data_IF_900465329887
#
_entry.id   IF_900465329887
#
_cell.length_a   1.000
_cell.length_b   1.000
_cell.length_c   1.000
_cell.angle_alpha   90.00
_cell.angle_beta   90.00
_cell.angle_gamma   90.00
#
_symmetry.space_group_name_H-M   'P 1'
#
loop_
_entity.id
_entity.type
_entity.pdbx_description
1 polymer ?
#
# COMPACT_ATOMS: atom_id res chain seq x y z
N UNK A 1 17.43 -1.03 -3.35
CA UNK A 1 17.27 -2.23 -3.47
C UNK A 1 18.16 -3.25 -3.26
N UNK A 2 18.85 -4.05 -2.29
CA UNK A 2 20.07 -4.48 -2.80
C UNK A 2 18.97 -5.82 -2.38
N UNK A 3 19.55 -7.10 -3.06
CA UNK A 3 18.87 -8.37 -3.42
C UNK A 3 19.76 -9.31 -2.13
N UNK A 4 20.99 -8.93 -1.80
CA UNK A 4 21.58 -9.43 -0.94
C UNK A 4 21.31 -8.84 0.67
N UNK A 5 20.60 -7.99 1.34
CA UNK A 5 20.01 -7.76 2.26
C UNK A 5 18.72 -6.71 2.17
N UNK A 6 17.68 -8.06 1.68
CA UNK A 6 16.11 -7.52 1.36
C UNK A 6 15.46 -7.00 2.62
N UNK A 7 16.30 -6.82 4.01
CA UNK A 7 15.33 -6.28 4.90
C UNK A 7 15.90 -4.73 5.75
N UNK A 8 16.83 -3.85 4.69
CA UNK A 8 17.70 -2.71 5.15
C UNK A 8 16.46 -1.70 4.01
N UNK A 9 16.54 -0.74 4.75
CA UNK A 9 16.31 0.79 3.91
C UNK A 9 17.30 1.52 3.43
N UNK A 10 17.66 1.76 2.43
CA UNK A 10 18.77 2.54 1.82
C UNK A 10 17.98 4.06 1.34
N UNK A 11 18.67 4.96 1.84
CA UNK A 11 18.61 6.26 1.04
C UNK A 11 20.05 6.45 -0.38
N UNK A 12 19.73 6.94 -1.26
CA UNK A 12 20.95 7.54 -2.31
C UNK A 12 20.39 9.17 -2.66
N UNK A 13 21.55 9.47 -2.29
CA UNK A 13 21.49 10.40 -2.64
C UNK A 13 22.04 11.14 -4.26
N UNK A 14 21.58 11.99 -4.35
CA UNK A 14 21.83 12.44 -6.19
C UNK A 14 23.64 12.23 -6.29
N UNK A 15 24.55 12.43 -5.29
CA UNK A 15 25.74 12.55 -5.08
C UNK A 15 26.58 10.89 -5.33
N UNK A 16 25.49 10.30 -4.95
CA UNK A 16 25.84 8.38 -4.64
C UNK A 16 26.28 8.30 -3.64
N UNK A 17 25.79 9.22 -2.26
CA UNK A 17 26.49 8.69 -0.81
C UNK A 17 25.18 7.99 -0.56
N UNK A 18 24.92 6.79 0.34
CA UNK A 18 24.55 6.15 1.31
C UNK A 18 24.27 6.00 2.32
N UNK A 19 23.01 6.24 2.67
CA UNK A 19 22.52 6.48 4.23
C UNK A 19 21.70 5.36 4.51
N UNK A 20 21.70 4.40 5.34
CA UNK A 20 20.82 3.21 6.32
C UNK A 20 20.08 4.41 6.93
N UNK A 21 18.20 4.08 6.36
CA UNK A 21 17.49 4.54 7.60
C UNK A 21 16.80 3.49 8.45
N UNK A 22 16.81 2.28 7.75
CA UNK A 22 15.84 1.11 8.60
C UNK A 22 16.40 -0.19 8.49
N UNK A 23 17.11 -0.93 9.33
CA UNK A 23 17.48 -2.56 9.04
C UNK A 23 16.00 -2.80 9.80
N UNK A 24 14.85 -4.11 8.92
CA UNK A 24 14.15 -5.07 9.39
C UNK A 24 14.29 -5.82 10.67
N UNK A 25 15.93 -6.30 10.10
CA UNK A 25 16.04 -7.63 11.02
C UNK A 25 16.82 -7.23 12.65
N UNK A 26 17.20 -5.82 12.24
CA UNK A 26 17.39 -5.37 13.66
C UNK A 26 16.36 -5.37 14.55
N UNK A 27 15.03 -4.65 13.62
CA UNK A 27 14.35 -4.23 14.75
C UNK A 27 13.17 -5.35 14.85
N UNK A 28 13.01 -6.47 14.12
CA UNK A 28 12.03 -6.89 14.46
C UNK A 28 12.47 -8.82 15.24
N UNK A 29 14.36 -9.00 14.35
CA UNK A 29 14.55 -10.45 14.62
C UNK A 29 14.58 -11.12 13.44
N UNK A 30 15.30 -11.80 13.57
CA UNK A 30 15.73 -13.08 12.40
C UNK A 30 14.50 -14.00 12.02
N UNK A 31 13.47 -14.16 12.96
CA UNK A 31 12.24 -15.24 12.39
C UNK A 31 11.00 -14.33 11.71
N UNK A 32 11.61 -12.71 11.22
CA UNK A 32 10.22 -12.26 10.77
C UNK A 32 10.69 -11.91 9.25
N UNK A 33 9.47 -12.09 8.40
CA UNK A 33 9.96 -12.03 6.81
C UNK A 33 10.50 -10.72 6.35
N UNK A 34 11.57 -10.47 6.63
CA UNK A 34 12.12 -9.28 5.93
C UNK A 34 11.62 -8.75 4.56
N UNK A 35 10.95 -9.40 3.49
CA UNK A 35 10.54 -9.43 2.31
C UNK A 35 9.79 -7.89 2.42
N UNK A 36 9.61 -6.75 1.97
CA UNK A 36 8.82 -5.74 1.48
C UNK A 36 8.75 -5.23 0.03
N UNK A 37 7.37 -5.75 -0.28
CA UNK A 37 6.78 -5.38 -1.30
C UNK A 37 6.43 -3.70 -2.31
N UNK A 38 6.54 -2.95 -0.92
CA UNK A 38 6.34 -1.72 -1.11
C UNK A 38 6.94 -0.41 -0.39
N UNK A 39 7.92 0.30 -0.83
CA UNK A 39 8.15 1.64 -0.24
C UNK A 39 7.44 2.48 -0.65
N UNK A 40 7.30 3.71 0.22
CA UNK A 40 6.35 4.74 -0.36
C UNK A 40 6.47 5.50 0.54
N UNK A 41 7.19 6.88 0.04
CA UNK A 41 7.47 7.91 0.96
C UNK A 41 6.25 8.65 1.21
N UNK A 42 6.11 9.64 2.42
CA UNK A 42 5.32 9.91 1.99
C UNK A 42 5.64 11.51 2.65
N UNK A 43 5.54 12.48 1.93
CA UNK A 43 6.19 13.91 1.99
C UNK A 43 5.32 15.01 3.12
N UNK A 44 4.13 14.54 3.84
CA UNK A 44 3.91 15.34 4.77
C UNK A 44 4.46 15.44 5.97
N UNK A 45 5.03 14.04 6.44
CA UNK A 45 5.65 13.70 7.44
C UNK A 45 7.22 13.25 7.60
N UNK A 46 7.37 13.85 6.16
CA UNK A 46 8.95 13.12 5.84
C UNK A 46 8.97 11.42 6.26
N UNK A 47 8.14 10.90 6.52
CA UNK A 47 7.98 9.53 6.78
C UNK A 47 8.16 8.44 5.77
N UNK A 48 8.74 7.10 5.40
CA UNK A 48 8.20 6.10 4.97
C UNK A 48 7.34 4.89 5.19
N UNK A 49 7.04 4.36 4.77
CA UNK A 49 6.02 3.29 4.73
C UNK A 49 6.44 2.21 3.83
N UNK A 50 6.75 1.05 4.81
CA UNK A 50 7.27 -0.49 4.35
C UNK A 50 6.04 -1.23 4.39
N UNK A 51 5.95 -2.16 3.66
CA UNK A 51 4.72 -3.01 3.52
C UNK A 51 5.18 -4.68 3.48
N UNK A 52 5.23 -5.18 4.69
CA UNK A 52 6.01 -6.79 4.62
C UNK A 52 4.32 -7.47 4.82
N UNK A 53 4.45 -8.03 3.02
CA UNK A 53 2.98 -8.95 3.21
C UNK A 53 2.46 -10.05 3.68
N UNK A 54 3.60 -11.23 4.27
CA UNK A 54 3.67 -12.15 4.73
C UNK A 54 3.30 -12.14 6.13
N UNK A 55 3.54 -10.90 6.76
CA UNK A 55 3.89 -10.66 8.25
C UNK A 55 2.39 -9.71 8.03
N UNK A 56 1.81 -9.83 7.19
CA UNK A 56 0.39 -8.77 7.39
C UNK A 56 0.76 -7.34 8.65
N UNK A 57 1.95 -6.81 8.32
CA UNK A 57 2.86 -5.67 9.16
C UNK A 57 2.84 -4.61 7.78
N UNK A 58 2.43 -3.49 8.26
CA UNK A 58 3.16 -1.95 7.60
C UNK A 58 3.81 -1.35 8.64
N UNK A 59 5.27 -1.00 8.41
CA UNK A 59 5.94 -0.03 9.23
C UNK A 59 6.00 1.42 8.21
N UNK A 60 5.71 2.10 9.24
CA UNK A 60 6.11 3.64 9.29
C UNK A 60 7.20 4.24 10.32
N UNK A 61 8.14 4.33 8.99
CA UNK A 61 9.93 4.99 9.53
C UNK A 61 10.25 6.59 9.57
N UNK A 62 10.61 6.89 10.52
CA UNK A 62 11.31 8.63 10.14
C UNK A 62 12.18 8.45 8.98
N UNK A 63 12.04 8.90 8.04
CA UNK A 63 13.53 8.81 7.30
C UNK A 63 14.61 10.04 7.66
N UNK A 64 14.50 10.83 8.30
CA UNK A 64 15.33 11.38 9.35
C UNK A 64 16.08 10.77 9.68
N UNK A 65 15.46 9.89 10.68
CA UNK A 65 16.07 9.67 12.22
C UNK A 65 16.21 8.04 12.23
N UNK A 66 15.58 7.11 10.99
CA UNK A 66 15.28 5.79 11.37
C UNK A 66 14.44 5.27 12.13
N UNK A 67 13.82 5.90 12.81
CA UNK A 67 13.01 5.84 14.27
C UNK A 67 11.17 5.13 13.86
N UNK A 68 11.17 4.36 14.09
CA UNK A 68 9.53 3.45 13.54
C UNK A 68 9.03 4.48 14.44
N UNK A 69 8.29 5.39 13.57
CA UNK A 69 6.91 6.14 14.12
C UNK A 69 5.58 5.81 14.14
N UNK A 70 5.47 4.89 13.71
CA UNK A 70 3.98 3.79 13.04
C UNK A 70 4.42 2.45 13.06
N UNK A 71 3.42 1.20 13.31
CA UNK A 71 3.59 0.17 13.15
C UNK A 71 2.10 -0.78 13.28
N UNK A 72 2.01 -1.23 12.27
CA UNK A 72 0.52 -1.34 11.56
C UNK A 72 -0.28 -2.99 11.64
N UNK A 73 -0.65 -3.11 12.05
CA UNK A 73 -1.08 -4.78 11.62
C UNK A 73 -0.83 -5.93 12.87
N UNK A 74 -0.21 -7.20 12.69
CA UNK A 74 -0.47 -8.27 13.15
C UNK A 74 1.15 -8.50 13.94
N UNK A 75 2.32 -7.43 13.73
CA UNK A 75 3.53 -8.28 14.24
C UNK A 75 3.63 -7.72 15.79
N UNK A 76 4.32 -7.98 16.56
CA UNK A 76 4.27 -7.74 17.88
C UNK A 76 4.97 -6.35 17.87
N UNK A 77 4.06 -5.37 18.94
CA UNK A 77 3.77 -4.12 19.29
C UNK A 77 3.38 -2.86 17.61
N UNK A 78 2.62 -3.83 16.59
CA UNK A 78 1.78 -3.43 16.38
C UNK A 78 0.46 -2.80 16.50
N UNK A 79 -0.09 -1.50 16.53
CA UNK A 79 -1.26 -0.96 16.40
C UNK A 79 -2.33 -2.58 15.79
N UNK A 80 -3.11 -3.16 16.79
CA UNK A 80 -3.65 -3.78 16.17
C UNK A 80 -5.22 -3.92 15.32
N UNK A 81 -5.80 -4.50 15.08
CA UNK A 81 -7.04 -4.13 14.70
C UNK A 81 -8.13 -4.23 15.59
N UNK A 82 -9.08 -3.05 15.20
CA UNK A 82 -10.38 -3.57 15.63
C UNK A 82 -10.97 -4.76 16.13
N UNK A 83 -11.76 -4.94 17.11
CA UNK A 83 -12.30 -6.49 16.74
C UNK A 83 -13.58 -5.98 16.25
N UNK A 84 -13.92 -7.39 15.30
CA UNK A 84 -15.16 -7.38 13.71
C UNK A 84 -14.51 -6.22 12.73
N UNK A 85 -13.61 -5.24 12.74
CA UNK A 85 -12.98 -4.72 11.67
C UNK A 85 -12.41 -5.76 10.41
N UNK A 86 -12.56 -5.70 9.27
CA UNK A 86 -11.39 -6.21 8.32
C UNK A 86 -10.23 -5.57 8.87
N UNK A 87 -9.26 -6.95 8.40
CA UNK A 87 -8.04 -6.82 8.56
C UNK A 87 -7.14 -7.02 6.84
N UNK A 88 -5.87 -6.69 6.94
CA UNK A 88 -5.41 -6.51 5.57
C UNK A 88 -4.49 -7.89 5.81
N UNK A 89 -4.30 -8.62 4.10
CA UNK A 89 -3.31 -9.84 4.13
C UNK A 89 -2.91 -9.24 2.64
N UNK A 90 -1.86 -9.87 2.52
CA UNK A 90 -0.84 -9.72 1.65
C UNK A 90 -0.54 -8.14 1.02
N UNK A 91 -1.02 -7.05 1.74
CA UNK A 91 -1.56 -5.97 1.16
C UNK A 91 -0.11 -4.91 0.27
N UNK A 92 -0.64 -4.28 -0.39
CA UNK A 92 0.16 -3.47 -1.81
C UNK A 92 0.21 -2.06 -1.00
N UNK A 93 0.75 -1.24 -1.38
CA UNK A 93 1.01 0.46 -1.73
C UNK A 93 0.19 0.66 -0.35
N UNK A 94 0.73 0.84 1.33
CA UNK A 94 0.15 1.58 2.00
C UNK A 94 0.42 2.48 1.95
N UNK A 95 -0.57 3.71 2.11
CA UNK A 95 0.49 5.17 2.12
C UNK A 95 -0.99 6.28 3.35
N UNK A 96 -0.40 7.06 3.93
CA UNK A 96 -1.13 7.67 4.77
C UNK A 96 -2.37 8.94 3.72
N UNK A 97 -3.43 8.97 4.12
CA UNK A 97 -3.98 9.76 3.79
C UNK A 97 -4.08 11.44 3.49
N UNK A 98 -4.79 12.23 3.03
CA UNK A 98 -4.64 13.40 3.34
C UNK A 98 -5.29 13.81 4.85
N UNK A 99 -6.18 13.27 4.90
CA UNK A 99 -6.83 12.85 6.43
C UNK A 99 -6.25 12.26 7.80
N UNK A 100 -5.12 11.60 7.33
CA UNK A 100 -3.63 11.02 8.47
C UNK A 100 -4.70 9.47 8.62
N UNK A 101 -5.57 9.08 7.78
CA UNK A 101 -5.69 7.66 7.62
C UNK A 101 -4.90 6.21 6.69
N UNK A 102 -4.25 5.26 7.39
CA UNK A 102 -4.13 4.00 6.20
C UNK A 102 -4.64 3.56 5.23
N UNK A 103 -4.23 4.02 4.32
CA UNK A 103 -4.84 3.23 3.06
C UNK A 103 -4.60 2.02 2.50
N UNK A 104 -4.69 1.30 2.21
CA UNK A 104 -3.99 -0.37 1.64
C UNK A 104 -4.56 -0.78 0.26
N UNK A 105 -4.18 -1.72 -0.59
CA UNK A 105 -4.63 -2.55 -1.27
C UNK A 105 -4.61 -3.97 -0.97
N UNK A 106 -5.40 -4.66 -0.97
CA UNK A 106 -5.31 -5.64 0.07
C UNK A 106 -5.79 -7.19 -0.30
N UNK A 107 -5.82 -7.87 -0.25
CA UNK A 107 -6.80 -9.31 -0.25
C UNK A 107 -7.44 -9.09 1.13
N UNK A 108 -8.77 -9.84 1.20
CA UNK A 108 -9.49 -10.51 2.04
C UNK A 108 -9.37 -11.42 2.63
N UNK A 109 -9.22 -11.87 4.24
CA UNK A 109 -8.45 -13.17 4.81
C UNK A 109 -9.36 -14.45 4.03
N UNK A 110 -9.15 -15.26 4.13
CA UNK A 110 -9.37 -16.54 3.20
C UNK A 110 -10.18 -17.22 4.88
N UNK A 111 -11.04 -18.01 4.43
CA UNK A 111 -11.47 -18.40 5.96
C UNK A 111 -10.60 -19.95 6.26
N UNK A 112 -9.57 -20.01 5.57
CA UNK A 112 -9.13 -21.97 6.02
C UNK A 112 -7.58 -21.66 6.26
N UNK A 113 -7.17 -20.12 6.98
CA UNK A 113 -5.66 -20.03 7.58
C UNK A 113 -5.05 -20.54 6.62
N UNK A 114 -4.99 -20.72 5.65
CA UNK A 114 -3.80 -20.72 4.28
C UNK A 114 -3.48 -19.26 3.90
N UNK A 115 -2.07 -19.55 3.77
CA UNK A 115 -1.40 -17.79 3.27
C UNK A 115 -1.65 -17.60 2.12
N UNK A 116 -2.29 -18.65 1.29
CA UNK A 116 -2.57 -18.09 0.04
C UNK A 116 -3.80 -16.87 0.34
N UNK A 117 -3.66 -16.09 -1.36
CA UNK A 117 -5.34 -14.98 -1.19
C UNK A 117 -5.81 -15.63 -1.82
N UNK A 118 -7.29 -16.09 -1.54
CA UNK A 118 -8.66 -15.98 -2.20
C UNK A 118 -8.62 -15.62 -3.20
N UNK A 119 -8.51 -16.30 -4.25
CA UNK A 119 -8.93 -15.53 -5.60
C UNK A 119 -10.32 -14.71 -5.61
N UNK A 120 -9.94 -13.84 -6.25
CA UNK A 120 -11.72 -12.78 -6.26
C UNK A 120 -11.74 -12.07 -4.90
N UNK A 121 -11.12 -12.32 -3.85
CA UNK A 121 -10.95 -11.66 -2.96
C UNK A 121 -10.30 -10.63 -2.38
N UNK A 122 -10.21 -9.65 -3.43
CA UNK A 122 -9.57 -8.19 -3.67
C UNK A 122 -10.10 -6.61 -2.82
N UNK A 123 -9.92 -6.07 -1.94
CA UNK A 123 -10.47 -4.87 -1.24
C UNK A 123 -9.16 -4.09 -1.21
N UNK A 124 -10.03 -2.19 -1.58
CA UNK A 124 -8.99 -1.12 -0.90
C UNK A 124 -9.84 -1.17 0.30
N UNK A 125 -8.69 -0.95 1.34
CA UNK A 125 -9.34 -0.40 2.69
C UNK A 125 -8.65 0.70 3.10
N UNK A 126 -9.41 1.24 3.96
CA UNK A 126 -9.00 2.13 5.49
C UNK A 126 -9.44 2.56 6.26
N UNK A 127 -8.09 2.74 6.89
CA UNK A 127 -8.27 2.64 8.96
C UNK A 127 -8.21 4.19 9.56
N UNK A 128 -8.23 4.03 10.28
CA UNK A 128 -8.27 5.18 10.92
C UNK A 128 -6.70 4.46 12.20
N UNK A 129 -5.68 5.64 12.44
CA UNK A 129 -4.91 5.01 13.48
C UNK A 129 -5.21 5.98 14.67
N UNK A 130 -5.87 4.70 15.54
CA UNK A 130 -6.68 5.52 17.00
C UNK A 130 -4.86 5.28 17.66
N UNK A 131 -4.47 6.54 17.91
CA UNK A 131 -3.21 6.38 18.26
C UNK A 131 -3.00 6.63 20.13
N UNK A 132 -4.59 6.66 20.70
CA UNK A 132 -4.58 6.34 21.77
C UNK A 132 -5.01 5.10 22.61
N UNK A 133 -5.34 4.20 22.22
CA UNK A 133 -5.51 3.09 21.83
C UNK A 133 -4.86 1.71 21.31
N UNK A 134 -3.91 2.44 20.37
CA UNK A 134 -2.97 1.58 19.84
C UNK A 134 -3.59 0.68 18.36
N UNK A 135 -4.51 0.85 17.62
CA UNK A 135 -6.01 0.85 17.29
C UNK A 135 -5.62 0.85 15.83
N UNK A 136 -5.84 -0.14 15.10
CA UNK A 136 -6.79 0.47 13.39
C UNK A 136 -8.13 0.09 13.11
N UNK A 137 -8.71 1.44 13.38
CA UNK A 137 -10.41 0.93 12.83
C UNK A 137 -10.99 1.15 11.33
N UNK A 138 -11.40 0.31 10.71
CA UNK A 138 -12.06 0.20 10.16
C UNK A 138 -12.64 1.49 9.59
N UNK A 139 -12.74 2.65 8.68
CA UNK A 139 -13.41 3.34 8.25
C UNK A 139 -13.93 3.50 6.92
N UNK A 140 -13.69 2.70 5.98
CA UNK A 140 -13.88 2.45 4.74
C UNK A 140 -13.64 0.99 3.56
N UNK A 141 -14.02 0.11 3.35
CA UNK A 141 -13.68 -0.87 2.23
C UNK A 141 -14.36 -1.08 1.20
N UNK A 142 -13.84 -1.15 0.39
CA UNK A 142 -14.38 -1.79 -1.07
C UNK A 142 -13.94 -2.61 -1.55
N UNK A 143 -14.76 -3.63 -1.52
CA UNK A 143 -14.21 -4.91 -2.29
C UNK A 143 -15.55 -5.70 -3.50
N UNK A 144 -16.15 -4.49 -4.30
CA UNK A 144 -17.18 -4.59 -5.18
C UNK A 144 -16.26 -5.04 -6.27
N UNK A 145 -16.88 -5.75 -7.09
CA UNK A 145 -16.15 -5.76 -8.64
C UNK A 145 -15.63 -6.76 -8.95
N UNK A 146 -15.70 -7.24 -10.25
CA UNK A 146 -15.04 -8.69 -10.45
C UNK A 146 -13.70 -8.80 -10.46
N UNK A 147 -13.11 -7.80 -10.75
CA UNK A 147 -11.40 -7.31 -10.62
C UNK A 147 -10.93 -7.93 -9.89
N UNK A 148 -9.71 -8.79 -9.86
CA UNK A 148 -8.68 -9.33 -9.07
C UNK A 148 -7.31 -9.12 -9.42
N UNK A 149 -6.70 -8.74 -8.23
CA UNK A 149 -4.97 -8.34 -8.73
C UNK A 149 -4.09 -9.56 -8.05
N UNK A 150 -3.71 -10.61 -8.21
CA UNK A 150 -2.69 -11.02 -7.54
C UNK A 150 -1.50 -10.40 -7.15
N UNK A 151 -0.67 -9.45 -8.05
CA UNK A 151 0.26 -8.78 -7.49
C UNK A 151 -0.34 -7.27 -7.69
N UNK A 152 0.45 -6.58 -6.86
CA UNK A 152 0.58 -5.05 -6.86
C UNK A 152 -0.83 -4.33 -6.69
N UNK A 153 -1.60 -3.42 -6.93
CA UNK A 153 -2.51 -2.65 -6.62
C UNK A 153 -1.98 -1.34 -5.22
N UNK A 154 -2.82 -0.62 -6.22
CA UNK A 154 -2.92 0.40 -4.79
C UNK A 154 -4.31 1.32 -4.90
N UNK A 155 -4.45 2.16 -3.57
CA UNK A 155 -6.03 2.85 -3.33
C UNK A 155 -5.23 4.04 -3.04
N UNK A 156 -5.42 4.98 -3.73
CA UNK A 156 -4.93 6.37 -2.89
C UNK A 156 -6.22 7.26 -2.87
N UNK A 157 -6.51 8.41 -1.49
CA UNK A 157 -7.62 9.31 -1.60
C UNK A 157 -7.44 10.67 -2.56
N UNK A 158 -8.05 10.43 -3.36
CA UNK A 158 -8.39 12.02 -4.33
C UNK A 158 -8.61 13.48 -3.56
N UNK A 159 -8.25 14.18 -3.79
CA UNK A 159 -9.13 15.57 -3.57
C UNK A 159 -10.24 16.20 -3.17
N UNK A 160 -11.08 15.03 -4.23
CA UNK A 160 -12.67 15.38 -4.42
C UNK A 160 -13.68 14.49 -3.43
N UNK A 161 -12.61 13.66 -2.62
CA UNK A 161 -12.90 12.65 -1.77
C UNK A 161 -13.51 11.31 -2.06
N UNK A 162 -13.48 11.25 -3.58
CA UNK A 162 -13.38 9.89 -4.13
C UNK A 162 -11.75 9.20 -4.31
N UNK A 163 -11.61 7.56 -4.03
CA UNK A 163 -10.77 7.02 -3.83
C UNK A 163 -10.27 6.27 -5.47
N UNK A 164 -8.96 6.63 -5.82
CA UNK A 164 -8.62 6.15 -7.31
C UNK A 164 -8.01 4.31 -6.71
N UNK A 165 -8.54 3.46 -7.14
CA UNK A 165 -8.38 1.97 -7.06
C UNK A 165 -7.47 1.45 -8.91
N UNK A 166 -6.36 0.90 -8.21
CA UNK A 166 -5.38 0.34 -9.23
C UNK A 166 -5.94 -1.17 -8.72
N UNK A 167 -5.89 -1.66 -9.79
CA UNK A 167 -6.04 -3.35 -9.50
C UNK A 167 -4.61 -4.24 -10.14
N UNK A 168 -3.68 -3.99 -9.96
CA UNK A 168 -2.29 -4.01 -10.43
C UNK A 168 -2.38 -4.97 -11.49
N UNK A 169 -2.51 -6.30 -11.18
CA UNK A 169 -2.70 -7.17 -12.44
C UNK A 169 -3.53 -7.68 -13.01
N UNK A 170 -4.72 -7.14 -12.54
CA UNK A 170 -6.38 -7.02 -12.91
C UNK A 170 -6.21 -6.40 -14.30
N UNK A 171 -4.89 -5.46 -14.05
CA UNK A 171 -5.53 -4.40 -15.50
C UNK A 171 -6.26 -3.58 -15.27
N UNK A 172 -6.76 -3.02 -14.58
CA UNK A 172 -8.27 -1.86 -14.08
C UNK A 172 -8.08 -0.59 -13.19
N UNK A 173 -8.08 0.38 -13.68
CA UNK A 173 -7.67 1.42 -12.41
C UNK A 173 -9.52 1.82 -12.34
N UNK A 174 -9.71 2.44 -11.34
CA UNK A 174 -11.35 3.05 -10.94
C UNK A 174 -11.47 3.89 -10.03
N UNK A 175 -12.25 4.86 -10.20
CA UNK A 175 -12.32 5.92 -9.43
C UNK A 175 -13.40 5.46 -8.34
N UNK A 176 -13.38 5.56 -7.13
CA UNK A 176 -14.89 5.22 -6.57
C UNK A 176 -14.99 6.24 -5.65
N UNK A 177 -16.73 6.75 -5.61
CA UNK A 177 -16.98 7.56 -4.67
C UNK A 177 -17.14 7.07 -3.20
N UNK A 178 -17.22 7.77 -2.13
CA UNK A 178 -17.06 7.57 -0.24
C UNK A 178 -18.75 6.50 -0.57
N UNK A 179 -19.61 6.44 -1.34
CA UNK A 179 -20.73 5.64 -1.22
C UNK A 179 -20.61 4.67 -1.97
N UNK A 180 -18.69 3.94 -2.53
CA UNK A 180 -18.88 2.65 -3.01
C UNK A 180 -19.56 2.71 -4.78
N UNK A 181 -19.68 3.73 -5.13
CA UNK A 181 -20.11 3.61 -6.90
C UNK A 181 -19.29 3.97 -7.56
N UNK A 182 -19.11 3.46 -8.40
CA UNK A 182 -17.96 3.47 -9.42
C UNK A 182 -18.16 4.97 -10.11
N UNK A 183 -17.51 6.51 -10.47
CA UNK A 183 -17.61 7.03 -10.95
C UNK A 183 -17.18 6.67 -12.46
N UNK A 184 -15.68 6.59 -12.44
CA UNK A 184 -15.36 6.39 -13.92
C UNK A 184 -14.35 4.62 -13.66
N UNK A 185 -13.87 4.51 -14.68
CA UNK A 185 -12.81 2.90 -15.04
C UNK A 185 -12.36 2.80 -16.62
N UNK A 186 -10.94 2.27 -16.01
CA UNK A 186 -10.40 2.33 -17.42
C UNK A 186 -9.43 0.76 -17.60
N UNK A 187 -9.93 0.08 -18.66
CA UNK A 187 -9.73 -1.46 -18.39
C UNK A 187 -8.33 -1.44 -19.51
N UNK A 188 -7.58 -2.06 -19.14
CA UNK A 188 -6.41 -2.47 -20.22
C UNK A 188 -6.44 -4.40 -20.63
N UNK A 189 -6.81 -3.78 -21.83
CA UNK A 189 -7.05 -5.25 -22.95
C UNK A 189 -5.68 -5.75 -23.73
N UNK A 190 -5.56 -6.96 -23.12
CA UNK A 190 -4.33 -8.17 -23.71
C UNK A 190 -5.06 -8.41 -25.05
N UNK A 191 -4.64 -8.33 -26.30
CA UNK A 191 -4.28 -9.46 -27.13
C UNK A 191 -4.54 -10.62 -26.62
N UNK A 192 -5.35 -11.21 -27.27
CA UNK A 192 -5.95 -12.99 -26.74
C UNK A 192 -4.86 -13.94 -27.31
N UNK A 193 -4.45 -14.67 -26.20
CA UNK A 193 -3.29 -15.43 -26.44
C UNK A 193 -1.95 -14.60 -25.49
N UNK A 194 -1.95 -13.52 -24.94
CA UNK A 194 -1.33 -12.57 -24.25
C UNK A 194 -0.90 -13.35 -23.08
N UNK A 195 0.23 -12.75 -22.31
CA UNK A 195 0.48 -13.21 -20.72
C UNK A 195 -0.73 -12.57 -20.04
N UNK A 196 -1.19 -13.08 -18.97
CA UNK A 196 -1.56 -12.54 -17.92
C UNK A 196 -0.78 -10.92 -17.49
N UNK A 197 0.44 -10.92 -17.04
CA UNK A 197 1.67 -9.84 -16.52
C UNK A 197 1.16 -9.04 -17.73
N UNK A 198 1.26 -9.16 -19.02
CA UNK A 198 0.84 -7.50 -20.16
C UNK A 198 0.08 -6.42 -19.56
N UNK A 199 -1.21 -6.72 -19.34
CA UNK A 199 -2.00 -5.68 -18.82
C UNK A 199 -1.68 -5.09 -17.23
N UNK A 200 -0.78 -5.55 -16.54
CA UNK A 200 -0.06 -5.53 -15.36
C UNK A 200 0.19 -3.71 -15.40
N UNK A 201 -1.04 -3.13 -14.40
CA UNK A 201 -0.75 -1.65 -13.81
C UNK A 201 0.35 -1.83 -12.85
N UNK A 202 1.18 -0.60 -12.99
CA UNK A 202 2.19 -0.55 -12.19
C UNK A 202 1.58 0.52 -11.13
N UNK A 203 1.84 1.23 -9.83
CA UNK A 203 2.20 2.81 -9.52
C UNK A 203 1.51 4.05 -10.21
N UNK A 204 0.12 4.31 -9.20
CA UNK A 204 -0.26 5.17 -10.82
C UNK A 204 0.11 6.77 -9.57
N UNK A 205 0.69 7.55 -10.27
CA UNK A 205 0.82 9.30 -9.64
C UNK A 205 -0.01 10.06 -9.95
N UNK A 206 -0.74 10.80 -9.30
CA UNK A 206 -1.51 11.72 -9.50
C UNK A 206 -1.06 13.15 -9.52
N UNK A 207 -1.31 13.84 -11.06
CA UNK A 207 -0.44 14.81 -11.43
C UNK A 207 -1.47 15.78 -11.42
N UNK A 208 -1.03 16.64 -10.79
CA UNK A 208 -2.36 18.08 -10.52
C UNK A 208 -2.43 19.48 -11.72
N UNK A 209 -1.37 19.35 -12.29
CA UNK A 209 -0.83 20.22 -13.74
C UNK A 209 0.13 19.50 -13.93
N UNK A 210 -0.34 18.50 -15.40
CA UNK A 210 0.97 17.99 -16.32
C UNK A 210 1.69 19.60 -17.22
N UNK A 211 0.85 20.13 -17.26
CA UNK A 211 1.82 21.84 -18.07
C UNK A 211 2.60 22.15 -16.97
N UNK A 212 2.61 22.49 -15.53
CA UNK A 212 3.65 22.73 -14.43
C UNK A 212 4.76 21.99 -14.49
N UNK A 213 4.70 20.81 -14.52
CA UNK A 213 5.99 19.54 -14.62
C UNK A 213 6.64 19.75 -16.00
N UNK A 214 6.26 20.43 -16.95
CA UNK A 214 7.11 20.67 -18.08
C UNK A 214 7.56 22.20 -18.15
N UNK A 215 7.44 23.24 -17.42
CA UNK A 215 7.49 24.41 -17.59
C UNK A 215 7.06 24.88 -18.55
N UNK A 216 5.74 24.44 -19.35
CA UNK A 216 5.06 24.88 -20.25
C UNK A 216 4.29 26.38 -19.37
N UNK A 217 3.78 27.01 -20.84
CA UNK A 217 3.12 27.90 -19.99
C UNK A 217 1.55 27.76 -19.43
N UNK A 218 1.67 28.80 -18.55
CA UNK A 218 0.45 28.59 -17.62
C UNK A 218 -0.93 29.50 -18.33
#
# INVERSE_FOLDING_TARGET
>A
YDQQDPGILWELTRDGETREIFDCSAHFGADFDCYSNTVNWNPADDTVLLSYPRETTVVQVSRQTGEVVGQYGTAPGSYAFEPNSWTFEFQHFPNISPDGTLMVSTHLPGNDNTREPVANQHAFAEFTIDRENERLVETWVYSEGPEWAMYKGMAIRLPNGNTLGNYGTGGVIREITPDKRTAWHVKFDVPEGDDFFNKMVGNNVLIDDLYALNGGPR
#
